data_IF_488025680444
#
_entry.id   IF_488025680444
#
_cell.length_a   1.000
_cell.length_b   1.000
_cell.length_c   1.000
_cell.angle_alpha   90.00
_cell.angle_beta   90.00
_cell.angle_gamma   90.00
#
_symmetry.space_group_name_H-M   'P 1'
#
loop_
_entity.id
_entity.type
_entity.pdbx_description
1 polymer ?
#
# COMPACT_ATOMS: atom_id res chain seq x y z
N UNK A 1 -20.50 -3.20 -9.96
CA UNK A 1 -19.72 -1.68 -9.94
C UNK A 1 -18.06 -2.27 -9.94
N UNK A 2 -17.20 -2.14 -10.68
CA UNK A 2 -15.67 -2.75 -10.25
C UNK A 2 -14.91 -1.56 -9.97
N UNK A 3 -14.05 -2.27 -8.93
CA UNK A 3 -13.53 -1.09 -8.43
C UNK A 3 -12.35 -0.11 -9.47
N UNK A 4 -12.33 1.14 -9.06
CA UNK A 4 -11.65 1.63 -10.07
C UNK A 4 -9.99 1.64 -10.10
N UNK A 5 -9.64 0.76 -9.27
CA UNK A 5 -7.85 0.06 -9.85
C UNK A 5 -8.41 -0.77 -10.52
N UNK A 6 -9.21 -1.92 -10.34
CA UNK A 6 -9.21 -2.94 -11.14
C UNK A 6 -9.31 -2.60 -12.56
N UNK A 7 -10.00 -1.50 -12.90
CA UNK A 7 -10.44 -1.30 -14.34
C UNK A 7 -8.75 -0.06 -14.64
N UNK A 8 -8.30 -0.03 -14.24
CA UNK A 8 -7.02 0.27 -14.45
C UNK A 8 -5.78 -0.74 -14.97
N UNK A 9 -6.19 -1.57 -13.74
CA UNK A 9 -5.24 -2.73 -14.08
C UNK A 9 -5.35 -3.48 -15.57
N UNK A 10 -6.82 -3.77 -15.53
CA UNK A 10 -7.00 -4.37 -16.86
C UNK A 10 -6.94 -3.30 -18.39
N UNK A 11 -6.92 -1.95 -17.87
CA UNK A 11 -6.11 -1.03 -18.96
C UNK A 11 -4.96 -1.56 -19.26
N UNK A 12 -4.26 -1.86 -18.29
CA UNK A 12 -2.63 -1.08 -18.56
C UNK A 12 -2.67 -2.61 -19.18
N UNK A 13 -2.76 -4.12 -18.43
CA UNK A 13 -2.75 -5.15 -19.13
C UNK A 13 -3.33 -5.32 -20.68
N UNK A 14 -4.55 -4.63 -20.95
CA UNK A 14 -4.87 -4.41 -22.39
C UNK A 14 -3.82 -3.77 -23.20
N UNK A 15 -3.16 -2.58 -22.71
CA UNK A 15 -1.98 -1.66 -23.46
C UNK A 15 -0.81 -2.60 -23.80
N UNK A 16 -0.28 -3.36 -22.50
CA UNK A 16 0.74 -4.57 -22.56
C UNK A 16 0.52 -5.89 -23.48
N UNK A 17 -0.48 -6.60 -23.42
CA UNK A 17 -1.00 -7.55 -24.02
C UNK A 17 -1.30 -7.26 -25.44
N UNK A 18 -2.06 -6.29 -25.98
CA UNK A 18 -2.83 -6.19 -27.63
C UNK A 18 -1.83 -5.24 -28.20
N UNK A 19 -0.69 -4.18 -26.89
CA UNK A 19 -0.22 -3.15 -27.76
C UNK A 19 -0.93 -2.01 -28.57
N UNK A 20 -2.11 -1.76 -27.70
CA UNK A 20 -2.84 -1.13 -27.85
C UNK A 20 -2.48 0.43 -27.11
N UNK A 21 -3.00 1.85 -28.02
CA UNK A 21 -2.75 3.15 -27.76
C UNK A 21 -3.66 3.25 -26.08
N UNK A 22 -2.56 3.74 -25.26
CA UNK A 22 -2.82 3.89 -23.75
C UNK A 22 -4.53 4.75 -23.63
N UNK A 23 -5.01 5.64 -24.73
CA UNK A 23 -5.93 6.44 -24.62
C UNK A 23 -6.69 5.44 -24.96
N UNK A 24 -6.97 4.18 -25.69
CA UNK A 24 -7.62 3.37 -26.41
C UNK A 24 -8.21 2.23 -25.06
N UNK A 25 -6.84 1.83 -24.61
CA UNK A 25 -7.22 1.25 -23.15
C UNK A 25 -8.01 2.01 -22.44
N UNK A 26 -7.52 3.12 -22.25
CA UNK A 26 -8.83 4.14 -21.42
C UNK A 26 -9.92 4.22 -21.29
N UNK A 27 -10.08 4.42 -22.90
CA UNK A 27 -11.89 4.76 -22.98
C UNK A 27 -12.39 3.33 -23.27
N UNK A 28 -12.08 1.89 -23.56
CA UNK A 28 -12.25 0.70 -23.83
C UNK A 28 -13.09 0.42 -22.21
N UNK A 29 -11.77 0.76 -21.09
CA UNK A 29 -12.32 0.69 -19.46
C UNK A 29 -12.85 1.45 -18.58
N UNK A 30 -12.74 3.01 -19.18
CA UNK A 30 -13.81 3.77 -18.46
C UNK A 30 -13.00 4.19 -17.27
N UNK A 31 -11.55 4.70 -18.00
CA UNK A 31 -10.46 5.02 -16.97
C UNK A 31 -10.36 6.15 -17.39
N UNK A 32 -10.05 7.50 -16.74
CA UNK A 32 -9.32 8.49 -17.27
C UNK A 32 -7.97 8.19 -17.41
N UNK A 33 -7.68 9.06 -18.69
CA UNK A 33 -5.74 9.27 -18.81
C UNK A 33 -4.64 9.57 -17.19
N UNK A 34 -5.70 10.83 -16.41
CA UNK A 34 -5.28 10.92 -15.55
C UNK A 34 -4.92 10.01 -14.34
N UNK A 35 -5.63 9.11 -14.23
CA UNK A 35 -6.14 7.97 -13.24
C UNK A 35 -4.75 6.44 -13.63
N UNK A 36 -4.71 6.92 -15.34
CA UNK A 36 -3.62 5.47 -15.75
C UNK A 36 -2.15 6.42 -15.35
N UNK A 37 -2.29 7.19 -15.85
CA UNK A 37 -0.79 8.19 -15.42
C UNK A 37 -0.40 8.15 -13.84
N UNK A 38 -1.45 8.74 -13.09
CA UNK A 38 -1.26 8.18 -11.55
C UNK A 38 -0.94 7.29 -11.37
N UNK A 39 0.58 7.27 -11.00
CA UNK A 39 1.00 5.61 -10.22
C UNK A 39 1.19 6.05 -8.58
N UNK A 40 -0.26 5.40 -7.95
CA UNK A 40 0.72 5.67 -6.35
C UNK A 40 1.93 4.83 -6.16
N UNK A 41 2.59 6.13 -5.40
CA UNK A 41 3.72 5.95 -5.08
C UNK A 41 3.47 4.79 -3.78
N UNK A 42 4.09 3.62 -3.85
CA UNK A 42 4.27 2.68 -3.30
C UNK A 42 5.56 3.33 -2.77
N UNK A 43 5.46 3.79 -1.86
CA UNK A 43 6.80 4.20 -0.67
C UNK A 43 6.94 3.15 -0.36
N UNK A 44 8.36 2.37 -1.00
CA UNK A 44 9.44 1.31 -0.33
C UNK A 44 9.36 1.21 0.79
N UNK A 45 9.39 2.56 1.48
CA UNK A 45 9.50 2.83 2.90
C UNK A 45 8.32 2.52 3.67
N UNK A 46 6.77 2.59 2.86
CA UNK A 46 5.87 1.71 3.75
C UNK A 46 6.18 0.08 3.92
N UNK A 47 6.29 -0.42 2.73
CA UNK A 47 6.96 -1.59 3.06
C UNK A 47 7.60 -2.24 4.04
N UNK A 48 9.01 -1.15 4.07
CA UNK A 48 10.19 -1.33 4.77
C UNK A 48 9.17 -1.55 6.09
N UNK A 49 8.51 -0.40 6.58
CA UNK A 49 7.85 0.07 7.89
C UNK A 49 6.65 -0.73 8.00
N UNK A 50 6.13 -1.80 7.24
CA UNK A 50 5.01 -2.68 7.22
C UNK A 50 5.85 -4.20 8.02
N UNK A 51 7.17 -4.03 6.81
CA UNK A 51 8.53 -5.57 7.97
C UNK A 51 8.64 -4.99 9.37
N UNK A 52 9.04 -3.87 9.44
CA UNK A 52 9.79 -3.42 10.69
C UNK A 52 8.38 -3.62 11.82
N UNK A 53 7.63 -3.13 11.60
CA UNK A 53 6.02 -3.55 12.68
C UNK A 53 5.76 -5.13 12.48
N UNK A 54 6.21 -5.64 11.38
CA UNK A 54 5.86 -7.43 11.71
C UNK A 54 6.65 -8.28 12.69
N UNK A 55 8.00 -7.84 12.54
CA UNK A 55 9.27 -8.03 13.18
C UNK A 55 9.38 -7.72 14.59
N UNK A 56 8.76 -6.42 14.93
CA UNK A 56 8.50 -5.65 16.53
C UNK A 56 7.33 -6.71 17.03
N UNK A 57 6.17 -6.83 16.01
CA UNK A 57 4.77 -7.35 17.03
C UNK A 57 5.64 -9.12 17.17
N UNK A 58 6.28 -9.63 16.41
CA UNK A 58 6.84 -11.32 16.50
C UNK A 58 7.68 -11.31 17.63
N UNK A 59 8.61 -10.41 18.01
CA UNK A 59 9.27 -10.34 19.25
C UNK A 59 9.22 -9.84 20.66
N UNK A 60 7.88 -8.82 20.31
CA UNK A 60 7.21 -8.07 21.53
C UNK A 60 5.94 -8.61 21.52
N UNK A 61 5.79 -9.89 21.74
CA UNK A 61 3.79 -10.19 21.61
C UNK A 61 3.02 -9.42 22.14
N UNK A 62 3.72 -8.70 23.54
CA UNK A 62 2.69 -8.06 24.64
C UNK A 62 2.98 -6.48 23.97
N UNK A 63 3.34 -6.11 23.02
CA UNK A 63 3.60 -4.46 23.02
C UNK A 63 1.91 -4.23 21.72
N UNK A 64 1.12 -3.45 22.00
CA UNK A 64 0.21 -3.16 21.38
C UNK A 64 1.13 -1.94 20.32
N UNK A 65 -0.12 -1.25 19.23
CA UNK A 65 0.57 -0.60 18.47
C UNK A 65 1.00 0.95 18.27
N UNK A 66 0.70 1.42 19.13
CA UNK A 66 1.07 2.60 20.33
C UNK A 66 2.47 2.30 20.91
N UNK A 67 3.53 0.88 20.90
CA UNK A 67 4.33 1.06 21.65
C UNK A 67 5.43 0.70 20.64
N UNK A 68 5.09 -0.10 20.00
CA UNK A 68 5.28 -0.16 18.03
C UNK A 68 5.86 0.97 17.71
N UNK A 69 5.23 1.51 17.48
CA UNK A 69 4.77 3.31 16.64
C UNK A 69 5.94 3.99 17.63
N UNK A 70 5.79 4.32 18.94
CA UNK A 70 6.71 4.88 20.22
C UNK A 70 8.30 4.39 19.64
N UNK A 71 8.87 2.76 19.60
CA UNK A 71 9.97 2.48 19.46
C UNK A 71 10.28 2.57 18.05
N UNK A 72 9.03 2.57 17.08
CA UNK A 72 10.16 3.34 15.54
C UNK A 72 10.51 4.34 15.77
N UNK A 73 9.72 5.74 16.51
CA UNK A 73 9.85 7.06 16.79
C UNK A 73 11.45 7.05 17.23
N UNK A 74 11.70 6.32 18.71
CA UNK A 74 12.30 6.48 19.40
C UNK A 74 13.66 6.55 18.83
N UNK A 75 13.91 4.82 18.43
CA UNK A 75 14.94 3.86 18.01
C UNK A 75 15.56 3.95 16.72
N UNK A 76 14.07 4.47 15.50
CA UNK A 76 14.82 4.26 14.21
C UNK A 76 14.69 5.98 14.00
N UNK A 77 13.98 6.90 14.90
CA UNK A 77 14.03 8.02 14.32
C UNK A 77 12.86 8.52 13.10
N UNK A 78 12.44 7.56 12.79
CA UNK A 78 11.23 8.20 11.99
C UNK A 78 10.44 8.93 12.07
N UNK A 79 10.51 10.11 12.27
CA UNK A 79 9.52 11.01 12.37
C UNK A 79 7.93 10.48 11.38
N UNK A 80 7.53 9.43 11.71
CA UNK A 80 6.57 9.46 10.51
C UNK A 80 4.83 10.10 11.16
N UNK A 81 4.43 10.33 10.04
CA UNK A 81 2.31 10.56 10.20
C UNK A 81 2.58 9.34 10.72
N UNK A 82 1.24 9.60 11.57
CA UNK A 82 0.64 8.38 12.82
C UNK A 82 -0.21 7.97 11.52
N UNK A 83 -0.86 9.11 10.76
CA UNK A 83 -2.21 8.51 9.98
C UNK A 83 -1.93 7.96 8.70
N UNK A 84 -0.57 7.68 8.42
CA UNK A 84 0.29 6.69 6.92
C UNK A 84 0.84 5.63 7.78
N UNK A 85 1.12 5.32 8.90
CA UNK A 85 1.05 4.32 9.80
C UNK A 85 0.10 3.72 9.93
N UNK A 86 -1.24 4.43 10.35
CA UNK A 86 -2.67 3.62 10.87
C UNK A 86 -3.31 2.89 9.64
N UNK A 87 -2.76 3.41 8.02
CA UNK A 87 -3.37 2.91 6.99
C UNK A 87 -2.54 1.95 6.63
N UNK A 88 -1.16 1.94 6.97
CA UNK A 88 -0.36 0.49 6.11
C UNK A 88 -1.14 -0.72 7.10
N UNK A 89 -2.05 -0.55 7.87
CA UNK A 89 -2.75 -1.52 8.79
C UNK A 89 -1.70 -2.89 9.74
N UNK A 90 -1.12 -2.20 10.60
CA UNK A 90 -0.76 -3.70 11.48
C UNK A 90 -2.28 -4.48 11.36
N UNK A 91 -2.13 -5.46 10.64
CA UNK A 91 -3.07 -6.83 11.19
C UNK A 91 -3.85 -6.77 12.79
N UNK A 92 -4.72 -6.81 13.30
CA UNK A 92 -4.71 -6.81 14.53
C UNK A 92 -4.15 -7.78 15.25
N UNK A 93 -3.71 -7.78 16.68
CA UNK A 93 -3.11 -8.70 17.47
C UNK A 93 -4.40 -9.46 17.46
N UNK A 94 -4.19 -10.45 16.91
CA UNK A 94 -5.39 -11.91 17.43
C UNK A 94 -4.86 -12.99 16.63
N UNK A 95 -4.21 -13.48 17.35
CA UNK A 95 -4.12 -15.45 17.24
C UNK A 95 -3.27 -16.05 16.37
N UNK A 96 -3.27 -17.61 16.69
CA UNK A 96 -2.61 -18.01 15.25
C UNK A 96 -3.82 -19.06 14.70
N UNK A 97 -3.91 -18.83 13.81
CA UNK A 97 -4.57 -20.16 12.65
C UNK A 97 -4.44 -21.30 13.05
#
# INVERSE_FOLDING_TARGET
MTRPAQRRELAEKAAATRGVSIALACRAFGVSETCFRYSPKRDEENEMIADLLVGLTRAHKTWGFGLCFLHLRKVKGHVRNHKRVRRIGLPPSGGPV
#
